data_IF_555246722578
#
_entry.id   IF_555246722578
#
_cell.length_a   1.000
_cell.length_b   1.000
_cell.length_c   1.000
_cell.angle_alpha   90.00
_cell.angle_beta   90.00
_cell.angle_gamma   90.00
#
_symmetry.space_group_name_H-M   'P 1'
#
loop_
_entity.id
_entity.type
_entity.pdbx_description
1 polymer ?
#
# COMPACT_ATOMS: atom_id res chain seq x y z
N UNK A 1 -4.35 -14.20 2.03
CA UNK A 1 -4.88 -14.66 0.36
C UNK A 1 -5.22 -12.77 -0.24
N UNK A 2 -5.71 -11.99 0.49
CA UNK A 2 -5.78 -10.73 -0.55
C UNK A 2 -4.63 -10.25 -0.40
N UNK A 3 -3.37 -10.25 0.16
CA UNK A 3 -1.62 -9.91 0.01
C UNK A 3 -1.11 -11.03 -0.72
N UNK A 4 0.50 -10.54 -1.47
CA UNK A 4 1.07 -11.06 -1.66
C UNK A 4 1.12 -11.90 -0.94
N UNK A 5 2.46 -13.31 -1.03
CA UNK A 5 2.92 -13.79 -0.13
C UNK A 5 4.08 -12.57 0.29
N UNK A 6 3.93 -12.67 1.69
CA UNK A 6 4.23 -12.01 2.52
C UNK A 6 4.68 -12.75 3.80
N UNK A 7 6.51 -12.50 4.58
CA UNK A 7 6.69 -12.72 6.00
C UNK A 7 7.43 -11.43 6.52
N UNK A 8 6.74 -11.35 7.64
CA UNK A 8 7.29 -10.18 8.57
C UNK A 8 8.58 -11.30 9.38
N UNK A 9 9.57 -10.80 9.39
CA UNK A 9 10.96 -11.79 9.73
C UNK A 9 12.41 -10.92 10.46
N UNK A 10 12.75 -11.35 11.51
CA UNK A 10 14.23 -11.00 11.54
C UNK A 10 15.21 -12.09 10.94
N UNK A 11 14.68 -13.67 10.72
CA UNK A 11 15.63 -14.17 10.65
C UNK A 11 16.13 -14.00 9.43
N UNK A 12 17.24 -14.26 9.25
CA UNK A 12 17.97 -13.76 7.68
C UNK A 12 18.28 -15.03 7.11
N UNK A 13 18.08 -16.45 7.94
CA UNK A 13 17.75 -17.66 7.17
C UNK A 13 16.68 -17.67 6.46
N UNK A 14 15.58 -17.69 7.28
CA UNK A 14 13.77 -17.38 6.72
C UNK A 14 14.01 -16.06 5.30
N UNK A 15 14.39 -15.08 5.53
CA UNK A 15 14.56 -14.26 4.73
C UNK A 15 15.05 -14.76 3.10
N UNK A 16 16.35 -15.26 3.04
CA UNK A 16 16.89 -15.96 1.90
C UNK A 16 16.23 -16.92 1.73
N UNK A 17 15.55 -18.03 2.67
CA UNK A 17 14.55 -19.20 1.77
C UNK A 17 13.40 -18.32 1.41
N UNK A 18 12.78 -17.69 1.79
CA UNK A 18 11.44 -16.68 1.11
C UNK A 18 11.69 -16.35 -0.14
N UNK A 19 13.12 -15.46 -0.06
CA UNK A 19 13.68 -14.83 -1.80
C UNK A 19 14.18 -16.23 -2.62
N UNK A 20 14.35 -17.70 -1.94
CA UNK A 20 14.99 -18.67 -3.09
C UNK A 20 13.87 -19.25 -3.35
N UNK A 21 12.44 -19.37 -2.51
CA UNK A 21 11.18 -19.79 -3.01
C UNK A 21 10.12 -18.66 -3.93
N UNK A 22 10.68 -17.24 -3.69
CA UNK A 22 9.44 -16.97 -4.34
C UNK A 22 10.38 -15.64 -6.07
N UNK A 23 12.04 -16.11 -5.73
CA UNK A 23 12.78 -15.32 -6.73
C UNK A 23 13.02 -13.94 -6.75
N UNK A 24 12.21 -13.23 -7.02
CA UNK A 24 12.19 -11.78 -6.97
C UNK A 24 10.77 -11.29 -6.04
N UNK A 25 11.45 -10.59 -4.84
CA UNK A 25 11.45 -9.92 -3.52
C UNK A 25 11.21 -8.85 -3.59
N UNK A 26 10.02 -7.70 -2.54
CA UNK A 26 10.09 -6.69 -1.89
C UNK A 26 10.71 -6.58 -0.22
N UNK A 27 11.69 -6.18 -0.29
CA UNK A 27 11.95 -5.41 1.35
C UNK A 27 11.50 -4.67 2.06
N UNK A 28 11.18 -4.41 3.09
CA UNK A 28 10.22 -2.95 3.65
C UNK A 28 10.45 -3.17 4.54
N UNK A 29 11.02 -1.81 5.52
CA UNK A 29 10.47 -1.48 7.54
C UNK A 29 8.84 -1.69 6.99
N UNK A 30 8.36 -2.26 8.29
CA UNK A 30 7.26 -1.97 8.52
C UNK A 30 6.98 -0.70 9.18
N UNK A 31 7.21 0.14 9.35
CA UNK A 31 7.49 1.50 9.90
C UNK A 31 8.00 2.17 8.85
N UNK A 32 7.04 3.10 7.82
CA UNK A 32 7.79 4.59 7.16
C UNK A 32 6.59 4.57 6.37
N UNK A 33 7.11 5.90 5.19
CA UNK A 33 5.94 6.12 4.34
C UNK A 33 6.51 6.62 3.22
N UNK A 34 5.77 6.73 2.02
CA UNK A 34 6.64 7.42 0.90
C UNK A 34 7.39 6.21 0.04
N UNK A 35 7.42 5.49 0.01
CA UNK A 35 8.74 4.15 -0.38
C UNK A 35 9.69 4.40 0.10
N UNK A 36 10.01 5.60 0.94
CA UNK A 36 11.38 4.69 1.88
C UNK A 36 11.72 3.56 2.62
N UNK A 37 13.08 3.06 2.20
CA UNK A 37 13.39 1.88 3.02
C UNK A 37 12.83 0.81 1.82
N UNK A 38 12.10 0.84 0.46
CA UNK A 38 11.58 -0.14 -0.06
C UNK A 38 12.87 -0.54 -1.12
N UNK A 39 13.46 -1.50 -0.73
CA UNK A 39 13.89 -2.25 -2.35
C UNK A 39 13.25 -3.53 -2.92
N UNK A 40 13.79 -4.09 -3.93
CA UNK A 40 13.63 -4.68 -4.77
C UNK A 40 14.69 -5.71 -5.23
N UNK A 41 14.40 -6.78 -4.48
CA UNK A 41 16.11 -7.90 -4.85
C UNK A 41 15.75 -9.02 -5.73
N UNK A 42 15.88 -9.15 -6.58
CA UNK A 42 16.28 -10.37 -7.54
C UNK A 42 17.02 -11.44 -7.21
N UNK A 43 16.89 -12.57 -8.09
CA UNK A 43 17.61 -13.79 -8.04
C UNK A 43 19.22 -13.44 -7.52
N UNK A 44 19.22 -12.63 -8.54
CA UNK A 44 20.82 -12.44 -9.02
C UNK A 44 21.30 -11.68 -7.59
N UNK A 45 20.71 -10.62 -6.94
CA UNK A 45 21.28 -9.58 -6.02
C UNK A 45 22.03 -9.74 -4.81
N UNK A 46 23.39 -9.65 -5.08
CA UNK A 46 24.14 -9.56 -4.23
C UNK A 46 23.94 -8.89 -3.28
N UNK A 47 23.53 -7.67 -3.39
CA UNK A 47 23.21 -6.68 -1.86
C UNK A 47 22.38 -7.11 -0.60
N UNK A 48 21.56 -8.45 -0.85
CA UNK A 48 21.24 -8.48 0.46
C UNK A 48 21.07 -8.99 1.80
N UNK A 49 22.46 -9.27 1.99
CA UNK A 49 23.55 -9.73 2.96
C UNK A 49 23.84 -8.24 3.30
N UNK A 50 23.83 -7.49 2.96
CA UNK A 50 24.37 -5.97 3.24
C UNK A 50 23.42 -5.42 3.39
N UNK A 51 22.01 -5.32 3.25
CA UNK A 51 20.99 -4.83 2.71
C UNK A 51 20.26 -5.15 4.70
N UNK A 52 20.23 -6.77 4.99
CA UNK A 52 20.27 -7.21 6.14
C UNK A 52 20.72 -6.91 7.66
N UNK A 53 22.44 -6.90 6.70
CA UNK A 53 23.40 -6.13 8.05
C UNK A 53 23.13 -5.00 8.51
N UNK A 54 23.01 -3.73 7.39
CA UNK A 54 22.93 -2.52 7.69
C UNK A 54 21.47 -2.42 8.48
N UNK A 55 20.15 -2.74 8.16
CA UNK A 55 18.88 -2.73 9.20
C UNK A 55 19.40 -3.14 10.13
N UNK A 56 19.45 -4.46 10.35
CA UNK A 56 19.62 -5.43 11.72
C UNK A 56 20.74 -4.49 12.88
N UNK A 57 21.54 -3.72 12.20
CA UNK A 57 22.79 -2.95 12.64
C UNK A 57 22.10 -1.75 13.41
N UNK A 58 21.60 -1.12 12.75
CA UNK A 58 21.13 -0.16 13.14
C UNK A 58 19.09 -0.29 13.49
N UNK A 59 18.67 -0.97 13.55
CA UNK A 59 17.04 -1.25 14.01
C UNK A 59 16.83 -2.46 14.52
N UNK A 60 16.12 -2.79 15.46
CA UNK A 60 15.62 -3.83 16.15
C UNK A 60 14.19 -4.73 15.46
N UNK A 61 13.61 -3.51 14.70
CA UNK A 61 12.53 -3.65 13.85
C UNK A 61 12.53 -4.70 12.83
N UNK A 62 11.55 -5.92 12.61
CA UNK A 62 11.38 -6.94 11.47
C UNK A 62 10.98 -6.40 10.50
N UNK A 63 11.87 -6.60 8.88
CA UNK A 63 11.22 -6.67 7.56
C UNK A 63 10.33 -7.57 7.19
N UNK A 64 9.43 -6.73 6.48
CA UNK A 64 8.37 -7.04 5.80
C UNK A 64 8.85 -8.04 4.63
N UNK A 65 8.59 -8.46 4.38
CA UNK A 65 9.27 -9.41 2.35
C UNK A 65 8.15 -9.76 2.10
N UNK A 66 8.21 -9.46 1.13
CA UNK A 66 6.91 -9.76 -0.29
C UNK A 66 6.97 -10.40 -1.56
N UNK A 67 6.37 -10.60 -2.07
CA UNK A 67 6.49 -11.37 -3.73
C UNK A 67 6.61 -9.99 -4.13
N UNK A 68 7.79 -9.52 -4.88
CA UNK A 68 7.51 -8.96 -6.14
C UNK A 68 6.72 -9.11 -7.23
N UNK A 69 5.04 -7.92 -7.28
CA UNK A 69 4.54 -7.79 -7.92
C UNK A 69 4.77 -7.23 -10.13
N UNK A 70 5.36 -7.69 -10.58
CA UNK A 70 5.03 -7.33 -11.58
C UNK A 70 4.21 -6.12 -12.35
N UNK A 71 2.90 -6.38 -11.99
CA UNK A 71 1.77 -5.51 -12.39
C UNK A 71 2.16 -4.17 -11.92
N UNK A 72 2.96 -3.93 -10.83
CA UNK A 72 2.98 -2.83 -10.56
C UNK A 72 4.11 -1.55 -11.65
N UNK A 73 3.79 -1.89 -12.66
CA UNK A 73 4.68 -1.26 -13.70
C UNK A 73 3.51 -1.01 -14.28
N UNK A 74 2.60 -1.21 -14.27
CA UNK A 74 0.72 -0.64 -14.71
C UNK A 74 0.42 0.38 -13.57
N UNK A 75 1.24 0.06 -12.18
CA UNK A 75 0.80 1.31 -11.39
C UNK A 75 0.42 0.65 -10.43
N UNK A 76 -0.08 1.21 -9.10
CA UNK A 76 0.03 1.01 -8.15
C UNK A 76 -1.05 1.93 -7.06
N UNK A 77 -2.47 0.89 -7.49
CA UNK A 77 -3.69 1.67 -7.11
C UNK A 77 -3.87 2.10 -5.84
N UNK A 78 -4.34 3.03 -5.37
CA UNK A 78 -4.54 3.52 -4.14
C UNK A 78 -5.76 4.01 -4.16
N UNK A 79 -6.84 3.39 -3.53
CA UNK A 79 -8.37 3.08 -3.26
C UNK A 79 -8.47 4.37 -1.88
N UNK A 80 -9.45 5.06 -1.68
CA UNK A 80 -9.65 6.05 -0.73
C UNK A 80 -11.22 5.31 -0.13
N UNK A 81 -11.02 5.19 0.97
CA UNK A 81 -12.08 4.44 1.47
C UNK A 81 -12.72 5.66 3.15
N UNK A 82 -14.10 5.81 2.94
CA UNK A 82 -14.57 6.68 3.41
C UNK A 82 -15.54 5.50 4.26
N UNK A 83 -15.10 5.61 5.96
CA UNK A 83 -16.21 5.05 6.82
C UNK A 83 -16.45 3.63 6.34
N UNK A 84 -15.19 2.96 5.88
CA UNK A 84 -14.83 1.67 5.20
C UNK A 84 -16.08 1.46 3.66
N UNK A 85 -16.66 2.75 3.23
CA UNK A 85 -16.79 2.50 1.80
C UNK A 85 -16.17 3.09 0.83
N UNK A 86 -15.58 2.41 -0.40
CA UNK A 86 -14.43 2.79 -1.42
C UNK A 86 -15.25 4.02 -2.32
N UNK A 87 -14.76 4.90 -2.02
CA UNK A 87 -15.53 6.15 -2.99
C UNK A 87 -14.46 7.42 -4.03
N UNK A 88 -13.44 6.29 -3.82
CA UNK A 88 -12.20 6.74 -4.60
C UNK A 88 -11.12 6.19 -5.15
N UNK A 89 -10.68 6.54 -6.63
CA UNK A 89 -9.36 5.74 -6.94
C UNK A 89 -8.47 6.11 -7.71
N UNK A 90 -6.97 6.39 -7.49
CA UNK A 90 -6.14 6.76 -8.68
C UNK A 90 -5.20 5.75 -8.72
N UNK A 91 -4.52 5.72 -9.63
CA UNK A 91 -3.59 5.02 -10.23
C UNK A 91 -2.29 5.55 -9.94
N UNK A 92 -1.26 5.20 -9.74
CA UNK A 92 0.12 5.94 -9.19
C UNK A 92 1.17 5.53 -9.98
N UNK A 93 1.58 5.62 -11.23
CA UNK A 93 2.21 4.50 -12.25
C UNK A 93 3.80 5.23 -12.07
N UNK A 94 4.63 4.46 -12.00
CA UNK A 94 6.03 4.38 -11.75
C UNK A 94 7.15 5.58 -12.40
N UNK A 95 7.91 6.16 -12.61
CA UNK A 95 9.27 6.48 -13.50
C UNK A 95 9.56 5.39 -14.26
N UNK A 96 10.74 5.71 -15.46
CA UNK A 96 10.90 4.75 -16.21
C UNK A 96 12.43 4.27 -14.98
N UNK A 97 13.01 3.51 -15.02
CA UNK A 97 13.66 2.46 -14.05
C UNK A 97 13.55 3.23 -12.83
N UNK A 98 12.49 3.06 -11.95
CA UNK A 98 11.82 3.05 -10.51
C UNK A 98 10.99 2.00 -10.79
N UNK A 99 11.21 1.67 -9.24
CA UNK A 99 10.02 0.49 -8.89
C UNK A 99 9.10 1.17 -8.11
N UNK A 100 9.45 2.55 -7.57
CA UNK A 100 8.59 3.38 -6.74
C UNK A 100 7.24 3.64 -7.69
N UNK A 101 6.33 3.31 -7.24
CA UNK A 101 5.21 3.91 -7.99
C UNK A 101 4.76 5.43 -6.77
N UNK A 102 5.11 5.33 -5.63
CA UNK A 102 4.80 6.96 -4.38
C UNK A 102 4.58 8.05 -5.42
N UNK A 103 3.81 9.06 -5.30
CA UNK A 103 3.79 10.50 -5.70
C UNK A 103 5.15 11.13 -5.26
N UNK A 104 5.55 10.63 -3.57
CA UNK A 104 6.03 11.38 -3.62
C UNK A 104 7.78 10.76 -3.96
N UNK A 105 7.74 10.46 -4.50
CA UNK A 105 8.91 9.59 -5.33
C UNK A 105 8.89 9.77 -7.05
N UNK A 106 8.32 10.80 -7.04
CA UNK A 106 7.57 10.94 -8.85
C UNK A 106 6.97 10.19 -9.29
N UNK A 107 6.24 9.24 -8.81
CA UNK A 107 5.05 8.54 -9.59
C UNK A 107 3.92 9.62 -9.93
N UNK A 108 3.52 9.19 -11.35
CA UNK A 108 2.23 10.54 -11.66
C UNK A 108 1.04 9.58 -11.44
N UNK A 109 0.27 10.25 -11.28
CA UNK A 109 -0.92 10.25 -11.30
C UNK A 109 -2.00 9.96 -11.98
N UNK A 110 -2.68 8.83 -12.60
CA UNK A 110 -3.43 9.05 -13.25
C UNK A 110 -5.05 8.53 -12.97
N UNK A 111 -5.91 9.18 -13.94
CA UNK A 111 -7.27 8.40 -13.38
C UNK A 111 -7.78 6.71 -13.90
N UNK A 112 -8.42 6.21 -12.83
CA UNK A 112 -8.57 4.98 -13.14
C UNK A 112 -9.68 4.44 -12.17
N UNK A 113 -10.61 3.13 -13.21
CA UNK A 113 -11.19 2.63 -12.38
C UNK A 113 -11.27 1.31 -11.49
N UNK A 114 -12.05 1.06 -10.46
CA UNK A 114 -11.87 -0.40 -9.75
C UNK A 114 -12.32 -1.45 -10.43
N UNK A 115 -11.53 -2.14 -10.59
CA UNK A 115 -11.86 -3.99 -11.09
C UNK A 115 -12.56 -4.41 -10.02
N UNK A 116 -13.06 -5.52 -11.07
CA UNK A 116 -14.00 -6.57 -9.66
C UNK A 116 -13.05 -6.78 -8.21
N UNK A 117 -12.47 -7.36 -8.82
CA UNK A 117 -10.64 -7.83 -7.54
C UNK A 117 -10.45 -6.63 -6.49
N UNK A 118 -10.39 -5.14 -6.65
CA UNK A 118 -10.34 -4.41 -6.15
C UNK A 118 -11.48 -4.31 -5.13
N UNK A 119 -12.68 -3.80 -5.76
CA UNK A 119 -14.60 -3.91 -4.58
C UNK A 119 -14.37 -4.76 -3.78
N UNK A 120 -14.08 -6.56 -4.35
CA UNK A 120 -13.83 -7.56 -3.51
C UNK A 120 -13.55 -7.29 -2.02
N UNK A 121 -11.78 -6.84 -2.35
CA UNK A 121 -10.90 -6.10 -1.13
C UNK A 121 -11.59 -5.38 -0.48
N UNK A 122 -12.08 -3.98 -1.16
CA UNK A 122 -13.06 -3.09 -0.18
C UNK A 122 -14.24 -3.97 0.25
N UNK A 123 -14.63 -4.85 -0.10
CA UNK A 123 -15.60 -5.20 0.70
C UNK A 123 -15.53 -5.92 1.87
N UNK A 124 -14.31 -6.98 2.11
CA UNK A 124 -14.01 -7.68 2.83
C UNK A 124 -13.06 -6.72 3.99
N UNK A 125 -12.35 -5.77 3.61
CA UNK A 125 -11.74 -5.22 4.49
C UNK A 125 -12.52 -4.00 5.49
N UNK A 126 -13.54 -3.42 4.39
CA UNK A 126 -14.32 -2.55 4.69
C UNK A 126 -14.89 -2.46 6.40
N UNK A 127 -15.66 -3.09 6.61
CA UNK A 127 -16.37 -3.17 7.97
C UNK A 127 -15.52 -3.44 9.21
N UNK A 128 -14.15 -4.40 8.70
CA UNK A 128 -13.18 -4.27 9.77
C UNK A 128 -12.45 -2.43 9.77
N UNK A 129 -12.45 -1.98 9.06
CA UNK A 129 -12.13 -0.42 9.14
C UNK A 129 -12.84 0.21 10.11
N UNK A 130 -13.78 0.30 9.16
CA UNK A 130 -15.37 0.82 10.27
C UNK A 130 -15.27 0.59 11.57
N UNK A 131 -15.22 -0.98 11.94
CA UNK A 131 -15.76 -1.24 12.98
C UNK A 131 -14.13 -1.23 14.30
N UNK A 132 -13.11 -0.42 13.12
CA UNK A 132 -12.01 -0.19 14.72
C UNK A 132 -12.10 1.45 14.32
N UNK A 133 -13.00 1.88 13.86
CA UNK A 133 -12.95 3.34 14.00
C UNK A 133 -12.46 4.51 12.65
N UNK A 134 -11.79 4.04 11.90
CA UNK A 134 -10.45 4.24 10.58
C UNK A 134 -11.97 5.01 9.83
N UNK A 135 -12.10 6.20 9.79
CA UNK A 135 -13.01 6.97 9.19
C UNK A 135 -12.56 7.28 7.29
N UNK A 136 -10.88 7.16 7.59
CA UNK A 136 -10.65 7.66 6.43
C UNK A 136 -8.85 7.24 6.23
N UNK A 137 -9.19 5.76 5.29
CA UNK A 137 -8.14 5.14 5.03
C UNK A 137 -7.90 5.19 3.33
N UNK A 138 -6.44 4.98 3.14
CA UNK A 138 -6.19 4.60 1.70
C UNK A 138 -5.75 3.51 1.65
N UNK A 139 -6.08 2.49 0.81
CA UNK A 139 -4.98 1.13 0.51
C UNK A 139 -4.61 1.15 -0.76
N UNK A 140 -3.53 0.43 -0.96
CA UNK A 140 -2.43 0.68 -2.44
C UNK A 140 -2.97 -1.29 -2.60
N UNK A 141 -2.94 -1.17 -3.92
CA UNK A 141 -3.25 -2.43 -4.54
C UNK A 141 -2.22 -2.37 -5.92
N UNK A 142 -1.78 -3.67 -6.00
CA UNK A 142 -1.13 -4.02 -7.58
C UNK A 142 -1.57 -5.40 -8.02
N UNK A 143 -1.86 -5.48 -8.94
CA UNK A 143 -2.72 -6.26 -9.87
C UNK A 143 -3.73 -6.78 -8.66
N UNK A 144 -3.61 -7.82 -8.54
CA UNK A 144 -4.65 -8.59 -7.82
C UNK A 144 -4.57 -8.48 -5.93
N UNK A 145 -3.56 -7.77 -5.33
CA UNK A 145 -3.49 -7.82 -4.11
C UNK A 145 -3.37 -6.33 -3.66
N UNK A 146 -3.26 -6.50 -2.54
CA UNK A 146 -3.58 -5.19 -1.52
C UNK A 146 -2.24 -5.59 -0.91
N UNK A 147 -1.46 -4.25 -0.84
CA UNK A 147 -0.03 -4.39 -0.26
C UNK A 147 0.25 -3.40 0.71
N UNK A 148 -0.17 -2.84 0.95
CA UNK A 148 -0.67 -1.84 2.11
C UNK A 148 -1.99 -0.88 2.95
N UNK A 149 -2.18 -0.74 3.87
CA UNK A 149 -3.64 -0.12 4.54
C UNK A 149 -2.70 1.06 5.09
N UNK A 150 -3.23 2.57 4.36
CA UNK A 150 -2.85 3.28 5.21
C UNK A 150 -3.81 4.35 6.03
N UNK A 151 -3.78 4.47 7.20
CA UNK A 151 -4.47 4.55 8.31
C UNK A 151 -4.15 6.19 8.96
N UNK A 152 -3.34 6.57 8.72
CA UNK A 152 -2.73 8.15 9.76
C UNK A 152 -3.02 9.22 8.54
N UNK A 153 -2.47 9.41 7.03
CA UNK A 153 -2.53 11.15 6.22
C UNK A 153 -2.84 10.33 5.29
N UNK A 154 -3.64 9.60 4.67
CA UNK A 154 -3.64 8.82 3.33
C UNK A 154 -4.27 10.38 2.16
N UNK A 155 -3.19 10.04 1.47
CA UNK A 155 -3.37 11.01 0.00
C UNK A 155 -4.71 10.80 -0.64
N UNK A 156 -4.40 11.99 -1.95
CA UNK A 156 -5.34 11.14 -3.35
C UNK A 156 -6.83 12.18 -3.51
N UNK A 157 -7.11 12.76 -2.62
CA UNK A 157 -8.18 13.46 -2.99
C UNK A 157 -8.53 14.59 -4.03
N UNK A 158 -7.44 15.03 -3.95
CA UNK A 158 -7.23 16.56 -4.70
C UNK A 158 -7.67 15.88 -6.48
N UNK A 159 -6.43 14.43 -6.61
CA UNK A 159 -6.36 13.91 -7.87
C UNK A 159 -7.96 13.26 -8.24
N UNK A 160 -8.79 12.81 -7.16
CA UNK A 160 -9.90 12.22 -7.39
C UNK A 160 -10.62 13.40 -7.59
N UNK A 161 -10.80 14.73 -7.36
CA UNK A 161 -11.45 15.55 -7.67
C UNK A 161 -11.22 16.55 -8.93
N UNK A 162 -9.73 16.17 -9.50
CA UNK A 162 -9.59 16.60 -10.47
C UNK A 162 -9.97 15.63 -11.74
N UNK A 163 -9.84 14.60 -11.57
CA UNK A 163 -9.75 13.08 -12.51
C UNK A 163 -11.79 12.91 -13.02
N UNK A 164 -12.68 13.17 -11.35
CA UNK A 164 -14.02 12.38 -11.31
C UNK A 164 -14.77 13.55 -11.62
N UNK A 165 -14.75 14.40 -11.04
CA UNK A 165 -15.28 15.80 -10.41
C UNK A 165 -15.76 15.44 -9.34
N UNK A 166 -14.96 14.10 -8.40
CA UNK A 166 -15.83 14.13 -6.95
C UNK A 166 -15.31 14.77 -6.07
N UNK A 167 -15.99 15.41 -4.66
CA UNK A 167 -15.52 15.70 -4.06
C UNK A 167 -16.05 15.17 -2.65
N UNK A 168 -14.48 14.15 -1.98
CA UNK A 168 -14.66 13.08 -1.48
C UNK A 168 -14.22 13.92 0.44
N UNK A 169 -13.89 15.05 0.24
CA UNK A 169 -13.64 16.22 1.82
C UNK A 169 -15.48 16.32 2.33
N UNK A 170 -16.21 16.18 1.09
CA UNK A 170 -17.58 17.11 2.10
C UNK A 170 -17.89 15.79 2.55
N UNK A 171 -17.59 14.50 2.18
CA UNK A 171 -18.25 12.93 2.63
C UNK A 171 -17.39 12.90 3.99
N UNK A 172 -16.47 13.27 3.75
CA UNK A 172 -15.68 13.11 5.10
C UNK A 172 -16.36 13.67 6.53
N UNK A 173 -16.35 15.05 5.99
CA UNK A 173 -16.93 15.71 6.93
C UNK A 173 -18.83 15.54 7.25
N UNK A 174 -19.29 15.23 6.22
CA UNK A 174 -20.66 14.13 6.95
C UNK A 174 -20.45 12.95 7.92
N UNK A 175 -19.41 12.48 7.53
CA UNK A 175 -19.59 11.22 8.84
C UNK A 175 -19.11 11.40 9.76
N UNK A 176 -17.89 12.75 10.16
CA UNK A 176 -17.70 13.25 11.20
C UNK A 176 -18.85 13.95 11.86
N UNK A 177 -19.69 14.46 11.71
CA UNK A 177 -21.02 15.29 12.12
C UNK A 177 -21.51 13.75 12.20
N UNK A 178 -21.87 13.29 11.83
CA UNK A 178 -22.99 12.20 11.72
C UNK A 178 -22.39 11.01 13.28
N UNK A 179 -21.39 11.09 13.38
CA UNK A 179 -20.54 10.19 14.30
C UNK A 179 -20.96 11.22 15.45
N UNK A 180 -20.50 12.72 15.74
CA UNK A 180 -20.83 13.21 16.29
C UNK A 180 -21.95 13.48 17.04
N UNK A 181 -23.01 13.60 16.21
CA UNK A 181 -24.29 13.87 16.65
C UNK A 181 -24.86 12.31 17.21
N UNK A 182 -24.19 11.20 16.75
CA UNK A 182 -24.60 10.02 18.34
C UNK A 182 -24.05 10.19 19.20
N UNK A 183 -23.18 10.79 20.05
CA UNK A 183 -22.72 10.61 21.16
C UNK A 183 -21.43 9.73 21.53
N UNK A 184 -20.71 9.14 22.60
CA UNK A 184 -20.38 8.46 22.74
C UNK A 184 -21.32 7.28 23.24
#
# INVERSE_FOLDING_TARGET
DLMPPTMIAWDRAAIREFRAHHRDIIVKPLFGNGGMGIFRIKPDDENLGALLDTHFGNSREPLMVQRYEPAVRAGDKRIILIDGEPLGAINRVPVEGDARSNMHAGGVARPTTMTARDREICERIGPTLKARGLLFTGIDVIGDYLTEINVTSPTGLQQVARFDNVHLEATIWDRIEARRAHGP
#
